data_IF_069413793587
#
_entry.id   IF_069413793587
#
_cell.length_a   1.000
_cell.length_b   1.000
_cell.length_c   1.000
_cell.angle_alpha   90.00
_cell.angle_beta   90.00
_cell.angle_gamma   90.00
#
_symmetry.space_group_name_H-M   'P 1'
#
loop_
_entity.id
_entity.type
_entity.pdbx_description
1 polymer ?
#
# COMPACT_ATOMS: atom_id res chain seq x y z
N UNK A 1 10.71 -3.62 29.85
CA UNK A 1 9.78 -3.86 28.87
C UNK A 1 9.86 -2.42 28.01
N UNK A 2 10.57 -1.35 28.56
CA UNK A 2 10.76 0.05 28.12
C UNK A 2 11.24 0.38 27.30
N UNK A 3 12.61 -0.32 26.97
CA UNK A 3 13.90 0.05 25.96
C UNK A 3 13.12 -0.52 24.46
N UNK A 4 12.21 -1.92 24.29
CA UNK A 4 11.94 -3.03 23.52
C UNK A 4 11.11 -1.80 22.76
N UNK A 5 10.18 -0.69 22.97
CA UNK A 5 8.84 -0.25 22.55
C UNK A 5 9.62 0.81 22.11
N UNK A 6 10.71 1.38 22.75
CA UNK A 6 11.37 2.72 21.90
C UNK A 6 12.03 2.59 20.76
N UNK A 7 12.85 1.58 21.02
CA UNK A 7 13.82 1.18 19.54
C UNK A 7 12.71 0.54 18.17
N UNK A 8 11.57 0.34 18.07
CA UNK A 8 10.51 0.30 17.01
C UNK A 8 9.48 1.22 16.85
N UNK A 9 9.40 2.45 17.66
CA UNK A 9 8.74 3.68 17.42
C UNK A 9 9.43 4.94 16.37
N UNK A 10 10.92 4.69 16.45
CA UNK A 10 11.52 5.71 15.91
C UNK A 10 11.38 5.34 14.28
N UNK A 11 11.62 4.20 13.98
CA UNK A 11 11.67 3.87 12.72
C UNK A 11 10.30 4.00 12.06
N UNK A 12 9.35 3.61 12.70
CA UNK A 12 7.60 3.98 12.02
C UNK A 12 7.47 5.15 12.17
N UNK A 13 8.19 6.22 12.71
CA UNK A 13 7.53 7.87 12.66
C UNK A 13 8.09 8.29 11.38
N UNK A 14 9.68 7.64 11.50
CA UNK A 14 10.28 8.07 10.14
C UNK A 14 9.00 7.18 8.75
N UNK A 15 9.00 6.10 8.50
CA UNK A 15 7.78 5.68 7.80
C UNK A 15 6.61 6.13 7.29
N UNK A 16 5.76 6.43 8.57
CA UNK A 16 5.25 7.12 8.55
C UNK A 16 4.85 8.37 8.24
N UNK A 17 6.12 9.64 8.00
CA UNK A 17 6.31 10.98 7.37
C UNK A 17 6.54 10.43 6.00
N UNK A 18 7.55 9.65 5.86
CA UNK A 18 7.93 8.80 4.20
C UNK A 18 6.63 8.99 3.57
N UNK A 19 5.53 7.54 3.82
CA UNK A 19 4.64 7.33 3.83
C UNK A 19 3.85 8.85 3.30
N UNK A 20 3.63 9.96 4.29
CA UNK A 20 3.22 11.27 4.16
C UNK A 20 3.86 11.92 3.07
N UNK A 21 4.80 12.17 2.89
CA UNK A 21 5.49 12.95 1.63
C UNK A 21 5.12 12.26 0.21
N UNK A 22 5.28 10.73 0.43
CA UNK A 22 5.60 9.86 -0.92
C UNK A 22 3.86 10.25 -1.60
N UNK A 23 3.16 9.84 -0.28
CA UNK A 23 1.27 10.33 -1.52
C UNK A 23 0.88 11.69 -1.16
N UNK A 24 1.74 12.75 -0.27
CA UNK A 24 2.02 14.12 -0.59
C UNK A 24 1.88 14.34 -2.38
N UNK A 25 2.71 14.08 -2.51
CA UNK A 25 3.62 14.12 -4.19
C UNK A 25 2.67 13.53 -5.07
N UNK A 26 2.07 12.66 -5.00
CA UNK A 26 1.26 11.74 -5.77
C UNK A 26 -0.16 12.33 -5.65
N UNK A 27 -1.11 13.23 -4.71
CA UNK A 27 -2.06 13.64 -4.67
C UNK A 27 -2.77 14.53 -5.62
N UNK A 28 -1.69 15.37 -6.64
CA UNK A 28 -1.91 16.13 -7.92
C UNK A 28 -2.02 15.35 -9.16
N UNK A 29 -1.55 14.27 -9.04
CA UNK A 29 -1.08 12.91 -10.19
C UNK A 29 -2.51 12.99 -11.02
N UNK A 30 -2.53 13.61 -12.72
CA UNK A 30 -3.60 13.03 -13.26
C UNK A 30 -3.76 11.45 -13.95
N UNK A 31 -5.02 10.76 -13.82
CA UNK A 31 -5.30 9.49 -14.25
C UNK A 31 -5.25 9.51 -15.58
N UNK A 32 -4.78 8.63 -16.39
CA UNK A 32 -5.16 8.53 -17.92
C UNK A 32 -6.45 7.50 -18.38
N UNK A 33 -7.42 8.16 -18.61
CA UNK A 33 -8.67 7.08 -19.19
C UNK A 33 -8.70 6.52 -20.28
N UNK A 34 -9.00 5.76 -20.83
CA UNK A 34 -9.60 5.71 -22.11
C UNK A 34 -10.71 6.72 -22.89
N UNK A 35 -9.98 7.39 -24.08
CA UNK A 35 -11.11 8.54 -24.32
C UNK A 35 -12.69 7.99 -24.45
N UNK A 36 -12.75 6.46 -24.87
CA UNK A 36 -14.37 6.72 -25.01
C UNK A 36 -14.75 6.56 -23.84
N UNK A 37 -14.19 6.28 -22.39
CA UNK A 37 -14.72 6.17 -20.54
C UNK A 37 -14.88 7.47 -20.45
N UNK A 38 -13.93 8.89 -20.87
CA UNK A 38 -13.93 10.07 -20.18
C UNK A 38 -15.53 10.57 -20.21
N UNK A 39 -16.14 10.54 -20.70
CA UNK A 39 -17.83 10.76 -20.82
C UNK A 39 -18.03 10.25 -19.62
N UNK A 40 -17.61 9.04 -18.75
CA UNK A 40 -18.38 8.25 -17.86
C UNK A 40 -17.41 8.18 -16.58
N UNK A 41 -16.87 8.93 -16.49
CA UNK A 41 -15.48 9.13 -15.16
C UNK A 41 -15.62 10.76 -14.72
N UNK A 42 -16.34 10.50 -13.66
CA UNK A 42 -16.31 11.60 -12.66
C UNK A 42 -15.25 12.85 -12.45
N UNK A 43 -15.00 13.94 -12.95
CA UNK A 43 -13.73 14.64 -12.84
C UNK A 43 -12.51 14.24 -11.80
N UNK A 44 -13.61 14.17 -10.44
CA UNK A 44 -12.91 13.73 -9.28
C UNK A 44 -11.57 12.08 -8.73
N UNK A 45 -12.14 11.64 -10.18
CA UNK A 45 -11.38 10.42 -10.47
C UNK A 45 -10.42 10.52 -11.51
N UNK A 46 -9.94 11.61 -12.53
CA UNK A 46 -9.06 11.87 -13.04
C UNK A 46 -7.74 11.88 -12.77
N UNK A 47 -8.01 12.50 -10.63
CA UNK A 47 -6.47 13.06 -10.35
C UNK A 47 -6.83 11.76 -9.39
N UNK A 48 -5.53 11.59 -9.31
CA UNK A 48 -5.39 10.40 -8.09
C UNK A 48 -5.87 10.74 -6.41
N UNK A 49 -5.72 12.05 -5.86
CA UNK A 49 -5.91 12.40 -4.68
C UNK A 49 -5.27 12.02 -3.58
N UNK A 50 -6.07 11.45 -2.25
CA UNK A 50 -5.28 11.05 -1.17
C UNK A 50 -5.45 8.95 -0.93
N UNK A 51 -4.67 8.91 -0.26
CA UNK A 51 -4.65 7.53 -0.25
C UNK A 51 -5.33 7.25 0.98
N UNK A 52 -6.87 7.48 1.43
CA UNK A 52 -7.96 7.49 2.04
C UNK A 52 -9.07 7.43 1.74
N UNK A 53 -10.26 6.57 2.14
CA UNK A 53 -11.16 6.53 1.98
C UNK A 53 -11.99 7.85 2.62
N UNK A 54 -12.71 8.28 2.02
CA UNK A 54 -13.71 9.64 2.68
C UNK A 54 -14.90 9.06 3.69
N UNK A 55 -14.85 7.77 3.19
CA UNK A 55 -16.09 7.07 4.20
C UNK A 55 -15.56 6.02 5.67
N UNK A 56 -14.12 5.69 5.55
CA UNK A 56 -13.83 5.02 7.11
C UNK A 56 -12.65 5.87 7.57
N UNK A 57 -11.98 6.99 6.62
CA UNK A 57 -10.75 7.40 7.05
C UNK A 57 -9.88 6.19 6.87
N UNK A 58 -9.51 5.00 6.19
CA UNK A 58 -8.96 4.34 6.38
C UNK A 58 -8.54 3.82 4.57
N UNK A 59 -7.18 3.59 4.25
CA UNK A 59 -7.10 2.92 3.16
C UNK A 59 -7.63 1.65 2.52
N UNK A 60 -8.80 1.32 3.10
CA UNK A 60 -9.29 -0.40 3.05
C UNK A 60 -10.16 0.02 2.36
N UNK A 61 -11.34 0.98 2.48
CA UNK A 61 -12.52 0.66 1.52
C UNK A 61 -12.52 1.92 0.80
N UNK A 62 -11.94 1.52 -0.65
CA UNK A 62 -11.46 2.29 -1.57
C UNK A 62 -12.92 3.03 -2.46
N UNK A 63 -12.68 4.47 -2.57
CA UNK A 63 -13.64 5.74 -2.75
C UNK A 63 -13.66 5.73 -4.17
N UNK A 64 -12.19 5.68 -4.58
CA UNK A 64 -12.21 5.92 -6.20
C UNK A 64 -11.06 4.99 -7.00
N UNK A 65 -11.38 4.89 -8.44
CA UNK A 65 -10.57 3.48 -9.51
C UNK A 65 -9.15 3.47 -8.87
N UNK A 66 -8.23 4.34 -8.78
CA UNK A 66 -7.30 4.40 -8.39
C UNK A 66 -6.66 4.19 -6.94
N UNK A 67 -7.55 4.40 -5.72
CA UNK A 67 -7.26 3.57 -4.80
C UNK A 67 -7.85 1.76 -4.75
N UNK A 68 -9.08 1.74 -5.20
CA UNK A 68 -8.86 0.29 -5.95
C UNK A 68 -8.58 -0.78 -6.42
N UNK A 69 -7.88 0.11 -7.54
CA UNK A 69 -6.47 -0.38 -8.23
C UNK A 69 -5.21 -1.18 -7.50
N UNK A 70 -5.12 -0.07 -6.49
CA UNK A 70 -4.04 0.18 -5.57
C UNK A 70 -4.44 -1.10 -4.74
N UNK A 71 -5.57 -0.96 -4.01
CA UNK A 71 -5.61 -2.20 -3.12
C UNK A 71 -5.86 -3.52 -3.46
N UNK A 72 -6.44 -3.72 -4.96
CA UNK A 72 -6.03 -4.91 -5.64
C UNK A 72 -4.50 -5.31 -5.52
N UNK A 73 -4.24 -4.66 -6.57
CA UNK A 73 -2.23 -4.89 -6.60
C UNK A 73 -1.83 -5.07 -4.92
N UNK A 74 -2.18 -4.40 -4.23
CA UNK A 74 -1.39 -4.63 -2.83
C UNK A 74 -1.59 -6.24 -2.61
N UNK A 75 -2.90 -6.90 -2.60
CA UNK A 75 -3.72 -8.17 -2.28
C UNK A 75 -2.81 -9.03 -3.00
N UNK A 76 -3.00 -8.79 -4.68
CA UNK A 76 -1.90 -9.60 -5.01
C UNK A 76 -0.29 -9.70 -4.38
N UNK A 77 -0.07 -8.71 -4.45
CA UNK A 77 1.21 -8.98 -3.60
C UNK A 77 1.62 -9.69 -2.37
N UNK A 78 0.66 -9.34 -1.96
CA UNK A 78 0.46 -9.77 -0.47
C UNK A 78 0.57 -11.90 -0.66
N UNK A 79 -0.43 -11.90 -1.71
CA UNK A 79 -0.23 -13.43 -1.92
C UNK A 79 1.08 -13.70 -2.30
N UNK A 80 1.74 -13.48 -2.88
CA UNK A 80 2.78 -13.56 -3.83
C UNK A 80 4.12 -13.75 -2.79
N UNK A 81 3.99 -12.77 -1.93
CA UNK A 81 5.22 -12.52 -0.80
C UNK A 81 5.04 -13.77 -0.31
N UNK A 82 3.84 -14.02 0.51
CA UNK A 82 3.15 -15.82 1.47
C UNK A 82 3.61 -16.42 0.47
N UNK A 83 3.58 -17.06 -0.63
CA UNK A 83 3.36 -17.72 -1.26
C UNK A 83 5.32 -17.95 -1.46
N UNK A 84 5.81 -16.87 -1.29
CA UNK A 84 7.62 -16.94 -1.92
C UNK A 84 7.88 -17.57 -0.39
N UNK A 85 7.43 -16.65 0.83
CA UNK A 85 8.01 -17.17 1.83
C UNK A 85 8.34 -18.67 1.97
N UNK A 86 6.44 -18.97 2.32
CA UNK A 86 6.26 -20.83 2.56
C UNK A 86 7.20 -21.24 1.41
N UNK A 87 7.64 -20.81 -0.03
CA UNK A 87 8.34 -21.85 -0.64
C UNK A 87 10.09 -21.84 -0.10
N UNK A 88 10.39 -20.95 0.56
CA UNK A 88 11.67 -20.90 0.84
C UNK A 88 11.97 -21.37 2.61
N UNK A 89 10.25 -22.01 3.36
CA UNK A 89 10.59 -22.61 4.13
C UNK A 89 10.63 -22.11 5.51
N UNK A 90 10.37 -20.44 5.19
CA UNK A 90 9.94 -19.49 6.29
C UNK A 90 8.38 -19.16 6.63
N UNK A 91 8.25 -18.98 7.97
CA UNK A 91 7.04 -18.91 8.75
C UNK A 91 6.36 -17.13 7.84
N UNK A 92 5.23 -17.43 7.26
CA UNK A 92 4.80 -15.58 6.69
C UNK A 92 4.36 -14.63 7.91
N UNK A 93 3.83 -15.81 8.86
CA UNK A 93 3.43 -14.82 10.25
C UNK A 93 4.68 -14.34 10.77
N UNK A 94 6.00 -14.84 10.59
CA UNK A 94 6.80 -14.04 11.52
C UNK A 94 7.68 -12.49 11.12
N UNK A 95 6.98 -11.28 11.63
CA UNK A 95 7.70 -10.34 11.24
C UNK A 95 8.68 -10.11 11.61
N UNK A 96 9.83 -9.33 10.78
CA UNK A 96 11.35 -8.79 11.04
C UNK A 96 11.18 -7.33 11.69
N UNK A 97 10.07 -6.74 10.95
CA UNK A 97 10.05 -5.44 11.31
C UNK A 97 8.32 -5.11 11.87
N UNK A 98 7.92 -5.76 10.82
CA UNK A 98 6.35 -5.65 11.79
C UNK A 98 6.00 -6.71 13.01
N UNK A 99 5.05 -5.97 14.13
CA UNK A 99 5.18 -7.10 15.11
C UNK A 99 4.07 -7.96 14.63
N UNK A 100 4.45 -9.61 15.12
CA UNK A 100 3.21 -10.58 14.86
C UNK A 100 2.17 -10.33 15.24
N UNK A 101 1.22 -10.14 15.15
CA UNK A 101 -0.32 -10.62 14.89
C UNK A 101 -1.16 -11.59 14.56
N UNK A 102 -1.77 -12.08 15.10
CA UNK A 102 -2.72 -13.39 14.70
C UNK A 102 -3.62 -12.88 13.40
N UNK A 103 -2.93 -13.70 12.59
CA UNK A 103 -3.96 -13.59 11.57
C UNK A 103 -3.45 -12.68 10.51
N UNK A 104 -1.96 -12.52 10.37
CA UNK A 104 -1.61 -11.37 9.37
C UNK A 104 -0.25 -11.69 9.31
N UNK A 105 -0.03 -12.10 7.95
CA UNK A 105 1.17 -12.70 7.34
C UNK A 105 2.56 -10.97 7.69
N UNK A 106 2.86 -11.43 8.61
CA UNK A 106 3.55 -10.07 9.20
C UNK A 106 5.16 -9.85 8.31
N UNK A 107 5.77 -11.19 8.01
CA UNK A 107 6.85 -11.37 7.29
C UNK A 107 6.35 -11.10 5.66
N UNK A 108 5.36 -11.50 5.02
CA UNK A 108 4.92 -11.13 3.98
C UNK A 108 4.56 -9.38 3.76
N UNK A 109 4.41 -8.90 4.65
CA UNK A 109 4.23 -7.25 4.66
C UNK A 109 5.85 -7.21 4.99
N UNK A 110 6.45 -7.19 5.40
CA UNK A 110 7.81 -6.75 5.54
C UNK A 110 8.58 -6.68 4.35
N UNK A 111 8.41 -7.99 3.27
CA UNK A 111 8.88 -8.42 1.67
C UNK A 111 7.91 -7.21 0.95
N UNK A 112 6.96 -7.00 1.40
CA UNK A 112 6.17 -6.14 -0.01
C UNK A 112 7.17 -5.06 0.88
N UNK A 113 7.09 -4.02 2.14
CA UNK A 113 7.69 -2.79 1.49
C UNK A 113 9.04 -2.33 0.40
N UNK A 114 9.62 -3.11 -0.16
CA UNK A 114 10.82 -2.49 -0.89
C UNK A 114 9.64 -2.95 -2.53
N UNK A 115 8.85 -3.29 -2.53
CA UNK A 115 7.90 -3.69 -3.85
C UNK A 115 7.23 -2.47 -4.18
N UNK A 116 6.60 -1.92 -2.86
CA UNK A 116 5.34 -0.85 -3.10
C UNK A 116 5.32 0.24 -4.18
N UNK A 117 6.56 0.71 -4.17
CA UNK A 117 6.98 1.69 -4.70
C UNK A 117 7.46 1.56 -6.15
N UNK A 118 7.58 0.54 -6.72
CA UNK A 118 7.71 0.07 -7.95
C UNK A 118 6.32 -0.61 -8.79
N UNK A 119 5.35 -1.47 -7.75
CA UNK A 119 3.89 -1.62 -7.85
C UNK A 119 3.53 -0.67 -8.47
N UNK A 120 3.53 0.50 -8.33
CA UNK A 120 3.01 1.61 -8.11
C UNK A 120 3.46 2.26 -9.43
N UNK A 121 4.98 2.61 -9.59
CA UNK A 121 5.27 3.26 -10.90
C UNK A 121 4.84 2.02 -12.31
N UNK A 122 4.85 1.00 -12.07
CA UNK A 122 4.31 -0.01 -12.94
C UNK A 122 3.17 0.56 -13.55
N UNK A 123 1.99 1.01 -12.65
CA UNK A 123 0.85 1.47 -13.15
C UNK A 123 1.14 3.15 -13.54
N UNK A 124 1.73 3.75 -13.39
CA UNK A 124 1.60 5.20 -13.95
C UNK A 124 2.43 5.02 -15.28
N UNK A 125 3.22 4.09 -15.47
CA UNK A 125 3.43 4.10 -16.76
C UNK A 125 3.07 2.95 -18.13
N UNK A 126 1.77 2.69 -17.55
CA UNK A 126 0.88 2.30 -18.67
C UNK A 126 -0.38 2.80 -19.11
#
# INVERSE_FOLDING_TARGET
MSYVSCVFSEPLSIEAKAALAYWSAWSTLTIQYPRADLSRVPEHWQIFGARVSALTGSPRLAVNPPNAVLNYLYSVLEAEAHLAAAELGLDPGLGMLHRDTPNRDSLACDLMEPIRPLSMHIWCAI
#
